data_IF_511689264351
#
_entry.id   IF_511689264351
#
_cell.length_a   1.000
_cell.length_b   1.000
_cell.length_c   1.000
_cell.angle_alpha   90.00
_cell.angle_beta   90.00
_cell.angle_gamma   90.00
#
_symmetry.space_group_name_H-M   'P 1'
#
loop_
_entity.id
_entity.type
_entity.pdbx_description
1 polymer ?
#
# COMPACT_ATOMS: atom_id res chain seq x y z
N UNK A 1 -11.13 -11.91 -23.95
CA UNK A 1 -12.34 -11.79 -23.37
C UNK A 1 -12.37 -12.34 -21.64
N UNK A 2 -12.60 -10.99 -20.82
CA UNK A 2 -11.99 -10.65 -19.58
C UNK A 2 -12.20 -11.80 -18.41
N UNK A 3 -11.67 -12.86 -18.20
CA UNK A 3 -12.10 -13.25 -16.81
C UNK A 3 -11.99 -12.74 -15.46
N UNK A 4 -11.28 -11.56 -15.43
CA UNK A 4 -11.11 -10.43 -14.32
C UNK A 4 -11.93 -9.81 -13.90
N UNK A 5 -12.96 -9.34 -14.94
CA UNK A 5 -14.52 -8.61 -14.81
C UNK A 5 -15.17 -9.27 -14.30
N UNK A 6 -15.45 -11.12 -14.81
CA UNK A 6 -16.28 -11.82 -14.32
C UNK A 6 -15.96 -12.15 -13.06
N UNK A 7 -14.87 -12.03 -12.17
CA UNK A 7 -14.50 -12.37 -10.97
C UNK A 7 -14.87 -10.91 -10.12
N UNK A 8 -14.69 -9.97 -10.41
CA UNK A 8 -14.85 -8.51 -9.84
C UNK A 8 -16.56 -8.74 -9.48
N UNK A 9 -17.60 -9.12 -10.65
CA UNK A 9 -18.59 -9.02 -10.45
C UNK A 9 -19.21 -10.00 -9.58
N UNK A 10 -18.73 -11.42 -9.47
CA UNK A 10 -18.80 -12.09 -8.56
C UNK A 10 -18.37 -11.73 -7.06
N UNK A 11 -17.44 -11.20 -6.97
CA UNK A 11 -16.79 -10.57 -5.93
C UNK A 11 -17.86 -9.71 -5.10
N UNK A 12 -18.52 -8.20 -6.12
CA UNK A 12 -19.30 -7.73 -5.50
C UNK A 12 -20.73 -8.23 -5.26
N UNK A 13 -21.28 -9.18 -6.05
CA UNK A 13 -22.06 -10.35 -5.61
C UNK A 13 -22.19 -10.91 -4.24
N UNK A 14 -20.73 -11.38 -4.03
CA UNK A 14 -21.20 -12.40 -2.88
C UNK A 14 -20.40 -10.95 -1.47
N UNK A 15 -19.97 -9.88 -1.49
CA UNK A 15 -20.41 -8.54 -0.60
C UNK A 15 -21.64 -8.11 -0.33
N UNK A 16 -22.62 -7.98 -1.48
CA UNK A 16 -23.66 -7.52 -1.37
C UNK A 16 -24.71 -8.68 -0.89
N UNK A 17 -24.56 -10.44 -1.52
CA UNK A 17 -25.25 -10.92 -0.41
C UNK A 17 -24.89 -11.11 1.15
N UNK A 18 -23.34 -10.80 1.48
CA UNK A 18 -23.60 -11.05 2.44
C UNK A 18 -24.23 -9.85 3.79
N UNK A 19 -23.61 -8.50 3.33
CA UNK A 19 -25.04 -7.32 3.77
C UNK A 19 -26.51 -7.76 4.08
N UNK A 20 -26.38 -8.22 2.91
CA UNK A 20 -28.12 -8.46 3.09
C UNK A 20 -28.87 -9.14 4.45
N UNK A 21 -27.62 -10.19 4.42
CA UNK A 21 -27.69 -11.65 5.66
C UNK A 21 -27.96 -10.91 7.06
N UNK A 22 -27.52 -9.22 7.18
CA UNK A 22 -27.25 -9.12 8.12
C UNK A 22 -28.40 -8.56 9.35
N UNK A 23 -29.33 -8.44 8.50
CA UNK A 23 -31.22 -8.04 8.46
C UNK A 23 -32.24 -9.22 9.19
N UNK A 24 -31.59 -10.45 9.22
CA UNK A 24 -32.54 -11.70 9.76
C UNK A 24 -31.61 -11.84 11.04
N UNK A 25 -32.41 -11.67 12.14
CA UNK A 25 -31.99 -12.07 13.03
C UNK A 25 -33.11 -13.54 13.57
N UNK A 26 -32.21 -14.48 14.04
CA UNK A 26 -32.17 -16.29 14.36
C UNK A 26 -33.89 -16.14 15.08
N UNK A 27 -34.33 -15.31 15.99
CA UNK A 27 -34.94 -15.70 17.18
C UNK A 27 -36.03 -15.37 16.40
N UNK A 28 -36.05 -15.13 15.46
CA UNK A 28 -38.03 -14.86 14.59
C UNK A 28 -38.68 -15.96 14.20
N UNK A 29 -40.11 -15.60 14.06
CA UNK A 29 -40.80 -17.04 13.72
C UNK A 29 -40.67 -16.99 11.95
N UNK A 30 -40.01 -16.20 11.49
CA UNK A 30 -39.60 -16.23 10.43
C UNK A 30 -38.16 -17.26 10.05
N UNK A 31 -37.68 -17.08 11.09
CA UNK A 31 -36.06 -17.65 10.86
C UNK A 31 -36.43 -18.84 11.19
N UNK A 32 -37.02 -19.34 12.15
CA UNK A 32 -37.49 -20.54 12.13
C UNK A 32 -37.56 -21.68 10.91
N UNK A 33 -38.76 -21.02 10.21
CA UNK A 33 -38.72 -21.72 9.07
C UNK A 33 -37.92 -21.73 7.65
N UNK A 34 -37.30 -20.81 7.22
CA UNK A 34 -36.43 -20.49 6.84
C UNK A 34 -34.66 -21.38 7.11
N UNK A 35 -35.01 -22.17 7.85
CA UNK A 35 -33.75 -23.29 8.70
C UNK A 35 -34.53 -24.68 7.84
N UNK A 36 -36.04 -24.92 7.49
CA UNK A 36 -36.24 -26.14 6.99
C UNK A 36 -37.13 -25.98 5.42
N UNK A 37 -35.95 -24.78 4.61
CA UNK A 37 -36.61 -24.78 3.24
C UNK A 37 -35.78 -25.29 2.33
N UNK A 38 -35.73 -25.64 1.51
CA UNK A 38 -34.66 -26.61 0.39
C UNK A 38 -33.65 -25.39 -0.26
N UNK A 39 -33.73 -24.63 -0.30
CA UNK A 39 -33.21 -23.38 -0.43
C UNK A 39 -32.04 -22.79 0.30
N UNK A 40 -32.01 -23.12 2.01
CA UNK A 40 -31.15 -22.78 2.84
C UNK A 40 -30.20 -23.97 2.63
N UNK A 41 -30.24 -25.25 2.71
CA UNK A 41 -29.18 -25.84 2.24
C UNK A 41 -28.86 -26.19 0.58
N UNK A 42 -29.37 -25.54 -0.34
CA UNK A 42 -29.18 -25.01 -1.65
C UNK A 42 -27.73 -23.95 -1.62
N UNK A 43 -27.73 -22.84 -0.13
CA UNK A 43 -26.65 -21.84 0.03
C UNK A 43 -25.84 -22.78 0.43
N UNK A 44 -26.12 -23.24 1.67
CA UNK A 44 -25.28 -24.34 2.31
C UNK A 44 -24.05 -25.05 1.16
N UNK A 45 -24.71 -26.06 0.53
CA UNK A 45 -23.75 -26.36 -0.96
C UNK A 45 -23.08 -24.88 -1.86
N UNK A 46 -23.73 -24.38 -1.91
CA UNK A 46 -22.85 -22.74 -3.06
C UNK A 46 -21.65 -22.40 -2.59
N UNK A 47 -21.79 -22.19 -0.80
CA UNK A 47 -20.79 -21.40 0.23
C UNK A 47 -19.49 -23.03 0.20
N UNK A 48 -19.72 -23.94 0.29
CA UNK A 48 -18.66 -25.11 -0.06
C UNK A 48 -17.98 -25.04 -1.37
N UNK A 49 -18.96 -25.11 -2.10
CA UNK A 49 -18.45 -24.77 -3.59
C UNK A 49 -17.85 -23.87 -3.83
N UNK A 50 -17.39 -22.76 -3.28
CA UNK A 50 -16.98 -21.27 -3.40
C UNK A 50 -15.77 -21.98 -2.59
N UNK A 51 -15.05 -22.48 -1.79
CA UNK A 51 -14.12 -22.76 -1.56
C UNK A 51 -13.63 -23.79 -1.76
N UNK A 52 -14.25 -24.91 -2.30
CA UNK A 52 -13.83 -26.04 -3.01
C UNK A 52 -12.50 -25.75 -3.98
N UNK A 53 -12.69 -24.46 -4.27
CA UNK A 53 -11.84 -24.57 -6.01
C UNK A 53 -10.77 -23.41 -5.62
N UNK A 54 -10.63 -23.04 -4.30
CA UNK A 54 -9.67 -22.24 -3.92
C UNK A 54 -8.15 -23.12 -4.04
N UNK A 55 -7.56 -23.00 -5.28
CA UNK A 55 -6.33 -23.03 -5.21
C UNK A 55 -5.21 -22.15 -4.32
N UNK A 56 -3.79 -22.67 -3.82
CA UNK A 56 -3.31 -21.69 -2.75
C UNK A 56 -3.06 -20.88 -3.28
N UNK A 57 -3.03 -20.59 -4.39
CA UNK A 57 -2.13 -19.10 -4.68
C UNK A 57 -3.75 -18.64 -4.77
N UNK A 58 -5.21 -18.95 -5.47
CA UNK A 58 -5.77 -17.78 -5.35
C UNK A 58 -6.20 -17.14 -3.72
N UNK A 59 -6.55 -18.29 -2.76
CA UNK A 59 -6.29 -17.80 -1.72
C UNK A 59 -5.37 -16.83 -1.40
N UNK A 60 -4.25 -16.94 -1.36
CA UNK A 60 -3.28 -15.92 -1.28
C UNK A 60 -3.63 -14.58 -1.57
N UNK A 61 -3.75 -14.33 -3.09
CA UNK A 61 -4.41 -13.33 -3.63
C UNK A 61 -5.67 -12.83 -3.13
N UNK A 62 -6.54 -13.25 -2.39
CA UNK A 62 -7.85 -13.09 -1.64
C UNK A 62 -7.22 -12.29 -0.21
N UNK A 63 -6.47 -13.06 0.19
CA UNK A 63 -5.66 -12.63 1.89
C UNK A 63 -4.68 -11.63 0.94
N UNK A 64 -4.13 -11.11 0.73
CA UNK A 64 -3.31 -10.00 0.16
C UNK A 64 -4.01 -8.66 0.04
N UNK A 65 -5.06 -8.66 -1.06
CA UNK A 65 -5.95 -8.34 -1.35
C UNK A 65 -7.20 -7.74 -0.17
N UNK A 66 -7.34 -8.48 0.23
CA UNK A 66 -7.88 -8.20 2.17
C UNK A 66 -7.16 -7.46 2.75
N UNK A 67 -5.81 -7.92 3.26
CA UNK A 67 -4.82 -7.06 4.31
C UNK A 67 -4.78 -5.81 3.85
N UNK A 68 -4.75 -5.49 2.12
CA UNK A 68 -4.85 -3.93 1.62
C UNK A 68 -5.83 -3.62 1.85
N UNK A 69 -6.92 -3.75 2.07
CA UNK A 69 -7.94 -3.28 1.83
C UNK A 69 -8.23 -2.87 3.65
N UNK A 70 -7.73 -4.15 4.37
CA UNK A 70 -7.98 -3.69 5.55
C UNK A 70 -6.79 -2.66 6.11
N UNK A 71 -5.86 -2.44 5.12
CA UNK A 71 -4.78 -1.74 6.00
C UNK A 71 -5.20 -0.11 5.94
N UNK A 72 -5.78 0.16 4.40
CA UNK A 72 -6.86 1.31 3.81
C UNK A 72 -7.85 1.68 4.96
N UNK A 73 -8.68 0.84 4.85
CA UNK A 73 -9.28 1.18 6.43
C UNK A 73 -9.47 1.35 7.52
N UNK A 74 -7.80 0.84 8.32
CA UNK A 74 -7.62 1.36 9.21
C UNK A 74 -7.06 2.59 9.48
N UNK A 75 -5.94 3.04 7.96
CA UNK A 75 -5.57 4.57 7.64
C UNK A 75 -6.57 5.24 8.01
N UNK A 76 -7.67 5.35 7.36
CA UNK A 76 -8.68 6.44 6.74
C UNK A 76 -9.15 6.51 8.07
N UNK A 77 -9.45 5.22 9.34
CA UNK A 77 -10.54 5.28 10.01
C UNK A 77 -9.55 6.15 11.65
N UNK A 78 -8.30 5.85 11.10
CA UNK A 78 -6.57 6.59 12.09
C UNK A 78 -7.01 8.04 11.65
N UNK A 79 -6.83 8.35 10.26
CA UNK A 79 -6.83 9.71 9.81
C UNK A 79 -7.69 10.62 10.38
N UNK A 80 -9.28 9.82 10.27
CA UNK A 80 -10.38 10.46 10.62
C UNK A 80 -10.62 10.87 11.78
N UNK A 81 -10.06 9.79 12.80
CA UNK A 81 -10.26 9.81 14.16
C UNK A 81 -9.12 10.89 14.75
N UNK A 82 -7.88 11.07 14.28
CA UNK A 82 -7.09 12.18 14.27
C UNK A 82 -7.58 13.70 14.20
N UNK A 83 -7.79 14.17 12.90
CA UNK A 83 -8.69 15.10 12.49
C UNK A 83 -10.02 15.56 13.21
N UNK A 84 -10.59 14.59 13.57
CA UNK A 84 -11.84 15.10 14.98
C UNK A 84 -10.97 15.36 15.78
N UNK A 85 -10.01 14.47 16.53
CA UNK A 85 -9.41 15.36 17.63
C UNK A 85 -8.72 16.46 17.34
N UNK A 86 -8.20 17.04 16.29
CA UNK A 86 -7.04 18.14 16.38
C UNK A 86 -8.24 19.09 16.22
N UNK A 87 -9.42 19.11 15.37
CA UNK A 87 -10.54 19.83 15.48
C UNK A 87 -11.14 20.34 16.52
N UNK A 88 -11.65 19.26 17.11
CA UNK A 88 -12.46 19.53 18.62
C UNK A 88 -11.31 20.30 19.78
N UNK A 89 -9.95 20.12 19.45
CA UNK A 89 -8.45 21.04 20.28
C UNK A 89 -8.06 22.39 19.94
N UNK A 90 -8.63 22.45 18.75
CA UNK A 90 -7.84 23.82 17.75
C UNK A 90 -8.59 24.65 18.70
N UNK A 91 -10.11 24.73 19.62
CA UNK A 91 -9.82 26.26 19.72
C UNK A 91 -9.08 26.93 21.46
N UNK A 92 -8.54 25.91 22.41
CA UNK A 92 -8.06 25.97 23.25
C UNK A 92 -6.53 25.30 23.43
N UNK A 93 -5.58 26.32 24.08
CA UNK A 93 -3.86 25.77 24.06
C UNK A 93 -4.26 24.62 25.79
N UNK A 94 -3.44 23.59 25.23
CA UNK A 94 -3.65 23.02 26.84
C UNK A 94 -3.01 23.76 27.92
N UNK A 95 -3.44 24.10 29.11
CA UNK A 95 -2.95 24.27 29.79
C UNK A 95 -1.82 24.86 30.53
N UNK A 96 -0.92 23.40 30.22
CA UNK A 96 0.36 23.11 30.50
C UNK A 96 1.60 24.04 29.35
N UNK A 97 0.62 24.39 28.11
CA UNK A 97 1.48 25.46 27.46
C UNK A 97 0.87 26.99 27.14
N UNK A 98 -0.14 27.19 28.21
CA UNK A 98 -0.82 28.41 27.88
C UNK A 98 0.17 29.73 27.75
N UNK A 99 1.06 29.32 28.43
CA UNK A 99 2.16 30.24 28.82
C UNK A 99 3.36 30.43 27.92
N UNK A 100 3.42 29.36 26.81
CA UNK A 100 4.62 29.11 26.33
C UNK A 100 4.32 29.30 24.70
N UNK A 101 2.86 29.40 24.52
CA UNK A 101 2.10 28.91 22.93
C UNK A 101 0.88 29.54 22.76
N UNK A 102 0.95 30.79 21.67
CA UNK A 102 0.04 31.89 21.38
C UNK A 102 -1.08 30.71 20.85
N UNK A 103 -2.51 30.89 21.17
CA UNK A 103 -3.38 30.39 20.54
C UNK A 103 -3.22 30.44 18.99
N UNK A 104 -2.75 31.28 18.52
CA UNK A 104 -2.56 31.25 16.71
C UNK A 104 -1.45 30.81 16.48
N UNK A 105 0.02 30.43 17.44
CA UNK A 105 0.33 29.28 16.63
C UNK A 105 -0.33 27.92 17.26
N UNK A 106 -0.92 27.65 17.80
CA UNK A 106 -1.16 26.79 18.49
C UNK A 106 -2.88 26.22 17.23
N UNK A 107 -3.38 27.25 16.66
CA UNK A 107 -4.30 26.89 15.30
C UNK A 107 -3.61 26.49 14.34
N UNK A 108 -2.51 27.31 13.76
CA UNK A 108 -1.45 26.88 12.78
C UNK A 108 -1.35 25.84 13.10
N UNK A 109 -0.63 25.02 14.01
CA UNK A 109 0.09 23.84 13.96
C UNK A 109 -1.63 22.86 13.97
N UNK A 110 -2.63 23.14 14.32
CA UNK A 110 -3.08 22.18 13.99
C UNK A 110 -4.15 22.19 12.59
N UNK A 111 -4.24 23.24 11.51
CA UNK A 111 -4.18 23.21 10.55
C UNK A 111 -3.19 22.74 9.39
N UNK A 112 -2.11 22.67 9.85
CA UNK A 112 -1.27 21.72 9.32
C UNK A 112 -1.38 20.81 9.51
N UNK A 113 -1.50 20.44 10.66
CA UNK A 113 -1.86 18.80 11.00
C UNK A 113 -3.16 18.33 10.10
N UNK A 114 -4.15 18.42 10.28
CA UNK A 114 -4.89 18.58 9.25
C UNK A 114 -4.72 18.56 7.63
N UNK A 115 -4.17 19.31 7.23
CA UNK A 115 -3.73 19.24 6.05
C UNK A 115 -2.46 18.06 5.72
N UNK A 116 -1.99 17.59 6.33
CA UNK A 116 -1.06 16.80 6.09
C UNK A 116 -1.97 14.90 5.94
N UNK A 117 -2.66 15.54 7.04
CA UNK A 117 -3.55 14.43 7.55
C UNK A 117 -4.25 13.91 6.03
N UNK A 118 -5.12 14.62 5.72
CA UNK A 118 -5.65 15.19 4.58
C UNK A 118 -5.40 14.37 3.03
N UNK A 119 -4.04 15.29 3.12
CA UNK A 119 -2.77 14.84 1.92
C UNK A 119 -2.54 12.96 1.81
N UNK A 120 -2.08 13.01 3.58
CA UNK A 120 -1.55 11.72 3.78
C UNK A 120 -2.76 10.39 3.40
N UNK A 121 -4.31 10.53 3.12
CA UNK A 121 -4.92 9.78 2.62
C UNK A 121 -4.97 9.46 1.61
N UNK A 122 -4.80 10.90 0.83
CA UNK A 122 -4.68 10.45 -0.73
C UNK A 122 -3.52 10.01 -1.24
N UNK A 123 -2.66 10.27 -0.81
CA UNK A 123 -1.55 9.64 -1.04
C UNK A 123 -1.38 7.85 -0.59
N UNK A 124 -1.81 7.75 0.63
CA UNK A 124 -2.14 6.25 0.99
C UNK A 124 -3.12 5.09 0.02
N UNK A 125 -3.96 6.41 -0.32
CA UNK A 125 -4.57 5.75 -1.51
C UNK A 125 -4.21 5.57 -2.88
N UNK A 126 -3.52 6.69 -3.20
CA UNK A 126 -2.71 5.98 -4.78
C UNK A 126 -1.50 5.05 -4.18
N UNK A 127 -1.14 5.05 -3.23
CA UNK A 127 0.14 3.94 -3.35
C UNK A 127 -0.10 2.49 -3.00
N UNK A 128 -2.37 2.41 -2.46
CA UNK A 128 -2.59 1.06 -2.43
C UNK A 128 -2.90 1.00 -4.09
N UNK A 129 -3.14 2.02 -4.67
CA UNK A 129 -3.72 1.45 -6.44
C UNK A 129 -2.19 1.45 -7.27
N UNK A 130 -1.40 2.04 -6.89
CA UNK A 130 0.05 1.48 -7.78
C UNK A 130 0.45 0.17 -6.86
N UNK A 131 0.29 -0.30 -6.02
CA UNK A 131 0.58 -1.57 -4.98
C UNK A 131 -0.28 -2.90 -5.84
N UNK A 132 -1.64 -2.64 -5.94
CA UNK A 132 -2.67 -3.47 -6.89
C UNK A 132 -2.30 -2.97 -7.97
N UNK A 133 -1.64 -2.28 -8.68
CA UNK A 133 -1.33 -2.03 -10.19
C UNK A 133 -0.11 -3.22 -10.41
N UNK A 134 0.79 -3.11 -9.86
CA UNK A 134 1.77 -3.79 -9.61
C UNK A 134 1.55 -5.77 -9.67
N UNK A 135 0.68 -5.65 -8.65
CA UNK A 135 0.64 -7.20 -8.18
C UNK A 135 -0.36 -8.01 -8.77
N UNK A 136 -1.63 -7.30 -8.73
CA UNK A 136 -3.10 -7.75 -9.31
C UNK A 136 -3.36 -7.94 -10.75
N UNK A 137 -2.92 -6.57 -11.09
CA UNK A 137 -3.46 -5.98 -12.49
C UNK A 137 -2.44 -6.30 -13.53
N UNK A 138 -0.74 -7.28 -13.48
CA UNK A 138 0.09 -7.86 -14.06
C UNK A 138 0.88 -6.80 -14.17
N UNK A 139 1.49 -5.58 -13.42
CA UNK A 139 2.57 -4.55 -14.04
C UNK A 139 3.70 -5.03 -13.87
N UNK A 140 3.95 -5.86 -13.07
CA UNK A 140 5.24 -6.24 -12.62
C UNK A 140 5.68 -7.17 -13.86
N UNK A 141 4.73 -8.10 -14.20
CA UNK A 141 4.59 -9.16 -15.30
C UNK A 141 5.11 -8.22 -16.43
N UNK A 142 4.35 -7.41 -17.10
CA UNK A 142 4.21 -6.42 -17.95
C UNK A 142 5.42 -5.86 -18.34
N UNK A 143 6.28 -5.40 -17.08
CA UNK A 143 7.47 -4.68 -17.22
C UNK A 143 8.57 -5.71 -17.33
N UNK A 144 8.12 -7.02 -16.48
CA UNK A 144 9.25 -8.07 -16.65
C UNK A 144 9.51 -8.65 -18.47
N UNK A 145 8.47 -9.00 -19.12
CA UNK A 145 8.18 -9.02 -20.00
C UNK A 145 8.57 -8.15 -21.21
N UNK A 146 8.72 -6.66 -20.59
CA UNK A 146 9.28 -5.78 -21.80
C UNK A 146 11.07 -5.95 -21.54
N UNK A 147 10.98 -6.22 -20.70
CA UNK A 147 12.75 -6.04 -20.07
C UNK A 147 13.37 -7.86 -21.04
N UNK A 148 12.62 -8.87 -20.70
CA UNK A 148 13.28 -9.45 -21.59
C UNK A 148 13.26 -9.60 -23.13
N UNK A 149 12.54 -8.70 -23.71
CA UNK A 149 12.15 -8.32 -25.15
C UNK A 149 13.77 -7.66 -25.44
N UNK A 150 14.64 -6.46 -24.56
CA UNK A 150 15.29 -5.90 -24.79
C UNK A 150 16.50 -6.36 -24.41
N UNK A 151 16.22 -7.23 -23.38
CA UNK A 151 17.63 -7.46 -22.59
C UNK A 151 17.94 -9.40 -22.99
N UNK A 152 16.96 -9.83 -23.43
CA UNK A 152 16.83 -11.34 -23.61
C UNK A 152 17.53 -11.98 -22.08
N UNK A 153 17.31 -13.20 -22.03
CA UNK A 153 17.32 -14.21 -20.67
C UNK A 153 18.78 -14.56 -19.85
N UNK A 154 18.95 -13.23 -19.14
CA UNK A 154 20.11 -13.36 -18.57
C UNK A 154 20.29 -13.19 -17.44
N UNK A 155 20.68 -14.25 -16.77
CA UNK A 155 20.29 -14.27 -15.41
C UNK A 155 21.14 -13.82 -13.90
N UNK A 156 22.08 -13.25 -14.35
CA UNK A 156 21.97 -11.42 -13.29
C UNK A 156 21.22 -10.03 -14.09
N UNK A 157 21.83 -9.87 -15.05
CA UNK A 157 20.90 -7.96 -15.80
C UNK A 157 19.64 -8.36 -15.52
N UNK A 158 19.03 -9.58 -16.13
CA UNK A 158 17.58 -8.80 -16.55
C UNK A 158 17.39 -8.70 -15.36
N UNK A 159 17.17 -9.66 -13.89
CA UNK A 159 16.33 -9.59 -12.55
C UNK A 159 16.86 -8.40 -12.22
N UNK A 160 18.08 -7.58 -11.94
CA UNK A 160 19.08 -6.34 -11.38
C UNK A 160 18.49 -5.23 -12.54
N UNK A 161 17.80 -5.45 -13.58
CA UNK A 161 17.32 -3.96 -14.50
C UNK A 161 15.96 -4.42 -14.29
N UNK A 162 15.11 -5.63 -13.58
CA UNK A 162 13.58 -5.31 -13.23
C UNK A 162 13.31 -4.60 -11.69
N UNK A 163 14.47 -4.94 -11.01
CA UNK A 163 14.50 -4.15 -9.95
C UNK A 163 14.91 -2.90 -9.98
N UNK A 164 15.69 -2.03 -10.51
CA UNK A 164 16.30 -1.03 -11.15
C UNK A 164 15.25 -0.51 -11.93
N UNK A 165 14.49 -0.50 -13.04
CA UNK A 165 13.64 -0.46 -13.45
C UNK A 165 12.02 0.00 -12.36
N UNK A 166 11.83 -1.56 -11.85
CA UNK A 166 10.68 -1.34 -10.68
C UNK A 166 10.82 -0.14 -9.77
N UNK A 167 11.63 0.40 -9.39
CA UNK A 167 12.42 1.08 -8.02
C UNK A 167 12.11 2.65 -8.78
N UNK A 168 13.12 2.63 -10.01
CA UNK A 168 13.00 4.19 -10.69
C UNK A 168 11.14 4.39 -11.17
N UNK A 169 10.89 3.58 -11.34
CA UNK A 169 9.13 3.88 -11.86
C UNK A 169 8.32 4.58 -10.52
N UNK A 170 8.86 3.65 -9.50
CA UNK A 170 8.03 3.97 -8.26
C UNK A 170 8.23 5.54 -7.59
N UNK A 171 10.10 5.48 -7.79
CA UNK A 171 10.23 6.75 -7.34
C UNK A 171 10.03 8.03 -8.08
N UNK A 172 9.66 7.99 -9.47
CA UNK A 172 8.60 8.76 -10.38
C UNK A 172 7.53 8.93 -10.23
N UNK A 173 6.89 8.01 -9.74
CA UNK A 173 4.91 8.45 -9.24
C UNK A 173 5.10 8.56 -7.83
N UNK A 174 6.49 8.69 -6.80
CA UNK A 174 6.44 9.65 -5.65
C UNK A 174 6.74 11.11 -6.27
N UNK A 175 6.76 11.17 -7.10
CA UNK A 175 7.60 12.49 -7.38
C UNK A 175 6.35 13.45 -6.93
N UNK A 176 5.38 13.75 -7.69
CA UNK A 176 4.24 15.00 -7.46
C UNK A 176 3.56 14.47 -6.02
N UNK A 177 3.49 13.69 -5.65
CA UNK A 177 3.31 13.81 -3.94
C UNK A 177 3.88 14.50 -3.35
N UNK A 178 5.39 14.10 -3.38
CA UNK A 178 6.59 14.49 -2.66
C UNK A 178 6.81 16.24 -3.00
N UNK A 179 6.49 16.70 -3.81
CA UNK A 179 6.39 18.02 -4.76
C UNK A 179 5.11 18.54 -4.48
N UNK A 180 3.80 17.94 -3.90
CA UNK A 180 2.93 18.52 -3.45
C UNK A 180 3.04 18.85 -1.97
N UNK A 181 3.36 18.15 -1.25
CA UNK A 181 3.70 18.18 -0.06
C UNK A 181 4.78 19.46 0.36
N UNK A 182 6.01 19.05 -0.05
CA UNK A 182 7.07 20.26 -0.22
C UNK A 182 6.54 21.66 -0.73
N UNK A 183 6.28 21.78 -1.84
CA UNK A 183 6.05 23.39 -2.37
C UNK A 183 3.93 24.04 -2.07
N UNK A 184 2.98 23.14 -1.78
CA UNK A 184 2.00 23.46 -1.36
C UNK A 184 1.22 23.18 0.31
N UNK A 185 2.12 22.52 0.61
CA UNK A 185 1.74 22.08 2.12
C UNK A 185 3.01 23.03 3.02
N UNK A 186 3.92 22.24 2.90
CA UNK A 186 4.52 22.83 3.73
C UNK A 186 5.09 24.52 2.85
N UNK A 187 5.57 24.96 1.92
CA UNK A 187 5.42 26.23 2.11
C UNK A 187 3.88 26.99 2.26
N UNK A 188 2.88 26.45 2.26
CA UNK A 188 1.39 27.78 3.06
C UNK A 188 1.97 27.27 4.75
N UNK A 189 2.38 26.60 5.36
CA UNK A 189 3.05 27.08 6.71
C UNK A 189 4.19 27.37 7.11
N UNK A 190 4.79 27.88 6.02
CA UNK A 190 6.21 28.12 6.52
C UNK A 190 7.55 27.96 6.62
N UNK A 191 7.02 26.48 6.53
CA UNK A 191 8.47 25.20 6.98
C UNK A 191 8.93 24.88 5.61
N UNK A 192 8.72 25.29 4.36
CA UNK A 192 9.75 24.63 3.21
C UNK A 192 10.54 25.96 3.14
N UNK A 193 11.80 25.57 3.02
CA UNK A 193 12.57 26.88 2.87
C UNK A 193 14.08 26.12 1.49
N UNK A 194 13.43 24.88 1.13
CA UNK A 194 13.96 24.66 -0.38
C UNK A 194 13.65 24.87 -1.62
N UNK A 195 14.24 25.79 -2.55
CA UNK A 195 13.77 26.23 -3.98
C UNK A 195 13.81 24.67 -4.68
N UNK A 196 13.12 24.80 -5.57
CA UNK A 196 12.83 23.71 -6.71
C UNK A 196 13.91 23.06 -7.44
N UNK A 197 15.12 23.68 -7.22
CA UNK A 197 16.19 23.72 -7.97
C UNK A 197 17.00 22.79 -6.76
N UNK A 198 17.22 22.83 -5.70
CA UNK A 198 17.87 22.37 -4.56
C UNK A 198 17.44 20.82 -4.42
N UNK A 199 15.77 21.01 -4.39
CA UNK A 199 14.65 20.06 -4.53
C UNK A 199 15.12 18.80 -5.44
N UNK A 200 15.29 19.45 -6.27
CA UNK A 200 15.15 18.49 -7.66
C UNK A 200 17.36 17.89 -7.89
N UNK A 201 17.61 19.02 -7.41
CA UNK A 201 19.45 18.22 -7.24
C UNK A 201 19.26 17.64 -5.81
N UNK A 202 18.39 17.31 -5.24
CA UNK A 202 18.98 16.21 -3.95
C UNK A 202 18.16 14.94 -4.20
N UNK A 203 16.58 15.04 -5.19
CA UNK A 203 16.24 14.11 -5.50
C UNK A 203 17.48 13.18 -6.44
N UNK A 204 18.24 13.67 -7.40
CA UNK A 204 18.63 13.08 -8.10
C UNK A 204 20.12 12.46 -7.45
N UNK A 205 20.57 13.62 -6.52
CA UNK A 205 21.72 13.10 -5.46
C UNK A 205 21.58 11.98 -5.21
N UNK A 206 20.07 11.42 -4.31
CA UNK A 206 19.63 10.30 -3.39
C UNK A 206 19.49 9.03 -4.64
N UNK A 207 19.23 9.67 -5.85
CA UNK A 207 18.35 8.62 -6.90
C UNK A 207 20.13 7.92 -7.36
N UNK A 208 21.65 8.79 -7.34
CA UNK A 208 22.68 8.67 -7.86
C UNK A 208 23.30 7.31 -6.46
N UNK A 209 23.21 8.11 -5.15
CA UNK A 209 23.77 7.34 -4.35
C UNK A 209 23.15 5.95 -3.91
N UNK A 210 21.85 6.07 -3.79
CA UNK A 210 20.74 4.61 -3.83
C UNK A 210 21.24 4.16 -5.04
N UNK A 211 21.18 4.40 -6.37
CA UNK A 211 21.88 3.24 -7.47
C UNK A 211 23.22 2.68 -7.22
N UNK A 212 23.78 3.93 -6.81
CA UNK A 212 25.76 3.18 -6.40
C UNK A 212 25.64 2.57 -5.24
N UNK A 213 24.60 2.42 -4.35
CA UNK A 213 24.79 1.48 -3.05
C UNK A 213 24.14 0.63 -3.21
N UNK A 214 22.81 0.46 -3.72
CA UNK A 214 21.50 -0.45 -4.07
C UNK A 214 21.84 -1.53 -4.73
N UNK A 215 22.59 -1.05 -6.30
CA UNK A 215 22.68 -1.75 -7.42
C UNK A 215 23.69 -3.04 -7.23
N UNK A 216 25.07 -2.51 -6.42
CA UNK A 216 25.24 -3.21 -6.48
C UNK A 216 25.26 -4.81 -5.31
N UNK A 217 24.88 -4.09 -4.12
CA UNK A 217 24.36 -5.09 -3.17
C UNK A 217 23.37 -5.82 -3.92
N UNK A 218 22.56 -5.26 -4.30
CA UNK A 218 21.05 -6.12 -5.06
C UNK A 218 21.95 -7.13 -6.00
N UNK A 219 22.65 -6.81 -6.96
CA UNK A 219 23.43 -7.84 -7.95
C UNK A 219 24.49 -8.76 -6.67
N UNK A 220 25.08 -8.39 -5.90
CA UNK A 220 25.43 -9.46 -4.98
C UNK A 220 24.73 -10.23 -4.04
N UNK A 221 23.39 -9.92 -3.83
CA UNK A 221 21.81 -10.61 -3.68
C UNK A 221 21.85 -11.61 -4.01
N UNK A 222 21.36 -11.43 -5.56
CA UNK A 222 21.12 -11.89 -6.60
C UNK A 222 21.96 -13.08 -6.99
N UNK A 223 23.46 -12.93 -7.41
CA UNK A 223 24.46 -13.45 -7.05
C UNK A 223 24.16 -14.63 -6.15
N UNK A 224 24.11 -14.46 -4.98
CA UNK A 224 24.20 -15.41 -3.12
C UNK A 224 23.29 -16.17 -3.34
N UNK A 225 21.77 -15.63 -3.99
CA UNK A 225 21.21 -16.69 -4.44
C UNK A 225 21.08 -17.69 -5.35
N UNK A 226 21.87 -17.45 -6.41
CA UNK A 226 22.30 -17.96 -7.65
C UNK A 226 23.17 -19.34 -7.01
N UNK A 227 23.89 -19.01 -6.66
CA UNK A 227 25.59 -20.07 -6.05
C UNK A 227 25.27 -21.04 -4.75
N UNK A 228 24.43 -20.22 -2.97
CA UNK A 228 24.19 -20.46 -2.14
C UNK A 228 23.67 -21.61 -1.82
N UNK A 229 22.88 -22.27 -2.65
CA UNK A 229 22.29 -23.52 -2.61
C UNK A 229 20.80 -23.19 -1.55
N UNK A 230 20.30 -24.24 -0.75
CA UNK A 230 19.41 -24.28 0.20
C UNK A 230 20.01 -23.47 1.32
N UNK A 231 20.88 -22.82 1.42
CA UNK A 231 21.39 -21.61 2.76
C UNK A 231 21.55 -20.33 2.11
N UNK A 232 21.11 -19.85 0.87
CA UNK A 232 20.98 -18.67 0.34
C UNK A 232 20.63 -17.68 1.22
N UNK A 233 19.33 -17.87 1.93
CA UNK A 233 18.93 -16.56 2.94
C UNK A 233 19.71 -16.47 4.09
N UNK A 234 20.62 -17.11 4.83
CA UNK A 234 21.39 -16.94 5.52
C UNK A 234 22.57 -16.34 4.74
N UNK A 235 22.96 -16.49 3.95
CA UNK A 235 24.17 -15.23 3.42
C UNK A 235 23.29 -14.11 3.19
N UNK A 236 22.27 -14.13 3.29
CA UNK A 236 21.31 -12.19 2.29
C UNK A 236 21.22 -11.60 3.36
N UNK A 237 20.76 -12.74 5.41
CA UNK A 237 20.57 -12.22 6.23
C UNK A 237 22.24 -11.86 6.81
N UNK A 238 22.88 -12.42 6.84
CA UNK A 238 24.64 -12.10 6.55
C UNK A 238 24.82 -10.56 6.40
N UNK A 239 24.48 -10.85 5.28
CA UNK A 239 24.82 -9.44 3.88
C UNK A 239 24.31 -8.49 4.93
N UNK A 240 22.96 -8.28 5.00
CA UNK A 240 22.31 -7.11 5.61
C UNK A 240 22.33 -7.23 6.46
N UNK A 241 23.15 -7.83 7.88
CA UNK A 241 23.29 -7.67 8.96
C UNK A 241 24.55 -6.73 8.87
N UNK A 242 25.83 -7.34 8.33
CA UNK A 242 26.64 -6.52 7.74
C UNK A 242 26.91 -5.08 7.05
N UNK A 243 25.74 -4.90 6.34
CA UNK A 243 25.38 -3.74 6.05
C UNK A 243 24.85 -2.50 6.91
N UNK A 244 24.34 -3.19 7.94
CA UNK A 244 23.18 -2.42 8.56
C UNK A 244 24.71 -2.07 9.99
N UNK A 245 25.61 -2.78 9.81
CA UNK A 245 26.26 -2.45 10.53
C UNK A 245 27.57 -0.98 10.41
N UNK A 246 27.45 -0.79 8.98
CA UNK A 246 28.41 0.26 8.27
C UNK A 246 27.79 1.33 8.61
#
# INVERSE_FOLDING_TARGET
MNMTSELLQRAVAALSAAFARRAAWPGSKAGRRALHSPLFFSRYKFSHAVFADLTPALAATYVFAAAVLLHLALRFWLALRQMRAVALRRGAVPPRFAQKITLAAHQRAADYTAAKLRFGVLEGGAAALILLGWTLLGGLDALNALLLQWLGPRPLLQPLALLAAFMAINALLDVPFDAWQTFVIEQRFGFNKSTLRLWLADHVKSALVGAALGLPLAALALWLMAQAGPLWWLWLWALWLGFSLL
#
